data_IF_834733867791
#
_entry.id   IF_834733867791
#
_cell.length_a   1.000
_cell.length_b   1.000
_cell.length_c   1.000
_cell.angle_alpha   90.00
_cell.angle_beta   90.00
_cell.angle_gamma   90.00
#
_symmetry.space_group_name_H-M   'P 1'
#
loop_
_entity.id
_entity.type
_entity.pdbx_description
1 polymer ?
#
# COMPACT_ATOMS: atom_id res chain seq x y z
N UNK A 1 2.40 -10.64 4.30
CA UNK A 1 1.87 -9.43 3.10
C UNK A 1 0.81 -10.48 2.74
N UNK A 2 -0.43 -9.98 2.36
CA UNK A 2 -1.60 -10.86 1.15
C UNK A 2 -0.65 -10.88 -0.15
N UNK A 3 -0.12 -11.73 -0.70
CA UNK A 3 0.26 -11.74 -2.11
C UNK A 3 -0.88 -11.54 -3.15
N UNK A 4 -0.90 -10.78 -3.81
CA UNK A 4 -1.96 -10.27 -5.09
C UNK A 4 -1.15 -11.54 -6.24
N UNK A 5 -2.23 -12.68 -6.10
CA UNK A 5 -2.26 -13.79 -6.82
C UNK A 5 -2.35 -13.17 -8.42
N UNK A 6 -0.94 -12.99 -8.96
CA UNK A 6 -0.81 -13.24 -10.42
C UNK A 6 -1.16 -14.11 -11.49
N UNK A 7 -2.49 -14.17 -11.73
CA UNK A 7 -2.90 -15.71 -12.82
C UNK A 7 -2.45 -15.43 -14.01
N UNK A 8 -1.09 -15.89 -14.28
CA UNK A 8 -0.34 -15.67 -15.95
C UNK A 8 -0.98 -16.35 -16.70
N UNK A 9 -1.92 -17.63 -16.64
CA UNK A 9 -2.13 -18.41 -17.68
C UNK A 9 -3.51 -17.60 -18.12
N UNK A 10 -4.61 -16.95 -16.69
CA UNK A 10 -5.63 -15.84 -17.34
C UNK A 10 -4.58 -14.76 -18.21
N UNK A 11 -3.60 -13.62 -17.78
CA UNK A 11 -3.47 -13.09 -18.64
C UNK A 11 -2.69 -13.50 -19.89
N UNK A 12 -1.44 -14.38 -20.18
CA UNK A 12 -1.66 -14.71 -21.35
C UNK A 12 -2.66 -15.24 -22.52
N UNK A 13 -3.33 -15.56 -21.78
CA UNK A 13 -4.98 -16.22 -22.81
C UNK A 13 -5.46 -14.75 -22.87
N UNK A 14 -5.60 -13.83 -22.18
CA UNK A 14 -6.18 -12.33 -22.12
C UNK A 14 -5.72 -11.63 -23.74
N UNK A 15 -4.10 -11.90 -23.41
CA UNK A 15 -3.04 -11.10 -24.89
C UNK A 15 -3.50 -12.16 -25.93
N UNK A 16 -3.41 -13.15 -26.10
CA UNK A 16 -3.80 -14.44 -27.58
C UNK A 16 -5.16 -13.79 -27.81
N UNK A 17 -6.08 -13.65 -27.08
CA UNK A 17 -7.47 -13.30 -27.95
C UNK A 17 -7.68 -11.97 -28.24
N UNK A 18 -6.85 -11.21 -27.61
CA UNK A 18 -6.28 -9.62 -28.70
C UNK A 18 -5.38 -9.39 -29.48
N UNK A 19 -4.68 -11.40 -30.12
CA UNK A 19 -4.21 -11.25 -31.74
C UNK A 19 -2.79 -11.17 -30.82
N UNK A 20 -2.50 -11.54 -29.90
CA UNK A 20 -0.91 -11.65 -29.53
C UNK A 20 -0.58 -12.83 -30.08
N UNK A 21 0.47 -13.42 -30.05
CA UNK A 21 0.68 -14.55 -30.67
C UNK A 21 1.51 -15.01 -29.21
N UNK A 22 1.81 -16.49 -29.23
CA UNK A 22 1.84 -16.77 -28.04
C UNK A 22 3.37 -16.59 -27.29
N UNK A 23 4.35 -16.37 -28.28
CA UNK A 23 5.40 -16.00 -27.62
C UNK A 23 5.51 -14.48 -26.78
N UNK A 24 4.81 -13.84 -27.71
CA UNK A 24 4.38 -12.49 -27.10
C UNK A 24 3.46 -12.28 -25.70
N UNK A 25 3.04 -13.00 -25.65
CA UNK A 25 2.11 -12.94 -24.61
C UNK A 25 2.60 -13.64 -23.39
N UNK A 26 3.19 -14.47 -23.81
CA UNK A 26 4.44 -14.77 -22.44
C UNK A 26 5.66 -13.95 -22.47
N UNK A 27 6.17 -13.18 -22.81
CA UNK A 27 6.99 -12.38 -23.49
C UNK A 27 6.57 -11.11 -22.36
N UNK A 28 5.08 -10.79 -22.75
CA UNK A 28 4.58 -9.52 -22.10
C UNK A 28 4.44 -9.96 -20.16
N UNK A 29 3.58 -11.35 -20.49
CA UNK A 29 3.37 -11.80 -18.96
C UNK A 29 4.31 -11.76 -17.77
N UNK A 30 6.01 -12.07 -18.54
CA UNK A 30 7.30 -12.33 -17.90
C UNK A 30 7.42 -10.94 -17.04
N UNK A 31 7.47 -10.02 -18.22
CA UNK A 31 8.03 -8.45 -17.92
C UNK A 31 6.98 -8.09 -17.02
N UNK A 32 5.84 -8.14 -17.01
CA UNK A 32 4.40 -7.74 -15.95
C UNK A 32 4.63 -8.09 -14.73
N UNK A 33 5.31 -9.60 -14.73
CA UNK A 33 5.70 -9.95 -13.50
C UNK A 33 6.67 -9.68 -12.88
N UNK A 34 7.69 -9.87 -13.68
CA UNK A 34 8.92 -9.03 -13.06
C UNK A 34 9.17 -7.34 -12.39
N UNK A 35 8.29 -6.57 -13.05
CA UNK A 35 8.21 -5.42 -13.09
C UNK A 35 7.43 -5.05 -11.87
N UNK A 36 6.27 -6.12 -11.47
CA UNK A 36 5.62 -6.43 -10.35
C UNK A 36 6.57 -6.72 -8.94
N UNK A 37 7.00 -7.48 -9.46
CA UNK A 37 7.58 -8.32 -8.26
C UNK A 37 8.78 -6.98 -7.85
N UNK A 38 9.28 -6.39 -8.33
CA UNK A 38 10.14 -4.95 -7.62
C UNK A 38 9.65 -4.26 -7.44
N UNK A 39 8.07 -4.13 -7.63
CA UNK A 39 7.15 -2.68 -6.94
C UNK A 39 7.20 -3.11 -5.74
N UNK A 40 8.18 -2.14 -4.73
CA UNK A 40 7.47 -2.17 -3.75
C UNK A 40 6.47 -1.13 -3.61
N UNK A 41 5.48 -1.79 -3.13
CA UNK A 41 4.00 -0.90 -2.62
C UNK A 41 3.32 -1.22 -1.40
N UNK A 42 3.78 -0.24 -0.59
CA UNK A 42 2.72 -0.25 0.69
C UNK A 42 1.67 -1.06 0.93
N UNK A 43 1.91 -2.27 1.71
CA UNK A 43 0.74 -2.80 1.77
C UNK A 43 0.09 -2.47 2.64
N UNK A 44 -1.54 -3.38 2.75
CA UNK A 44 -2.52 -2.52 4.01
C UNK A 44 -2.17 -2.94 5.35
N UNK A 45 -0.92 -3.42 6.31
CA UNK A 45 -0.75 -3.52 6.86
C UNK A 45 0.15 -2.25 7.29
N UNK A 46 1.14 -1.86 6.30
CA UNK A 46 1.87 -0.79 6.72
C UNK A 46 0.71 0.73 6.36
N UNK A 47 -0.24 0.55 5.94
CA UNK A 47 -1.10 2.01 6.02
C UNK A 47 -1.59 1.92 7.38
N UNK A 48 -2.27 0.26 8.12
CA UNK A 48 -3.21 0.44 9.09
C UNK A 48 -2.16 0.79 10.75
N UNK A 49 -0.83 0.38 10.22
CA UNK A 49 0.74 1.22 11.27
C UNK A 49 0.91 2.46 11.02
N UNK A 50 0.79 3.04 9.88
CA UNK A 50 0.99 4.60 9.77
C UNK A 50 -0.16 5.35 9.89
N UNK A 51 -1.47 4.86 9.94
CA UNK A 51 -2.41 5.22 10.73
C UNK A 51 -2.54 5.33 12.27
N UNK A 52 -2.32 4.12 12.75
CA UNK A 52 -2.19 4.10 14.16
C UNK A 52 -1.02 5.05 14.85
N UNK A 53 -0.01 5.00 14.09
CA UNK A 53 1.07 5.96 14.80
C UNK A 53 0.71 7.41 14.35
N UNK A 54 -0.10 7.43 13.42
CA UNK A 54 -0.77 9.00 13.30
C UNK A 54 -1.55 9.19 14.28
N UNK A 55 -2.24 8.39 14.76
CA UNK A 55 -3.56 8.72 15.62
C UNK A 55 -2.69 9.01 17.14
N UNK A 56 -2.00 7.96 17.59
CA UNK A 56 -0.90 8.02 18.94
C UNK A 56 -0.40 9.19 18.97
N UNK A 57 0.49 10.25 17.62
CA UNK A 57 0.86 11.49 17.47
C UNK A 57 0.05 11.96 17.82
N UNK A 58 -1.00 12.50 17.18
CA UNK A 58 -1.81 13.94 17.20
C UNK A 58 -2.65 13.48 18.18
N UNK A 59 -3.35 12.61 19.06
CA UNK A 59 -3.76 12.16 20.05
C UNK A 59 -2.64 13.11 21.29
N UNK A 60 -2.22 12.34 21.34
CA UNK A 60 -0.26 12.65 22.31
C UNK A 60 -0.23 14.37 22.17
N UNK A 61 -0.33 14.61 21.11
CA UNK A 61 0.46 16.28 20.98
C UNK A 61 -1.05 17.17 21.60
N UNK A 62 -2.50 16.72 21.32
CA UNK A 62 -3.62 17.29 21.54
C UNK A 62 -3.79 17.16 23.26
N UNK A 63 -3.15 16.13 23.56
CA UNK A 63 -3.36 15.76 25.61
C UNK A 63 -2.38 16.79 26.29
N UNK A 64 -1.22 17.00 25.11
CA UNK A 64 0.08 17.64 26.05
C UNK A 64 -0.63 18.87 25.85
N UNK A 65 -1.13 19.82 24.88
CA UNK A 65 -1.53 21.56 24.43
C UNK A 65 -2.50 21.33 25.52
N UNK A 66 -3.68 20.42 25.76
CA UNK A 66 -4.65 20.74 26.69
C UNK A 66 -4.31 21.04 28.14
N UNK A 67 -3.60 20.01 28.33
CA UNK A 67 -2.59 20.02 29.49
C UNK A 67 -2.23 21.75 30.16
N UNK A 68 -1.06 21.75 28.91
CA UNK A 68 -0.73 23.27 28.88
C UNK A 68 -1.44 23.87 29.23
N UNK A 69 -3.09 24.53 27.89
CA UNK A 69 -3.73 25.01 28.64
C UNK A 69 -4.24 25.42 29.87
N UNK A 70 -4.90 23.83 30.31
CA UNK A 70 -5.25 23.84 31.67
C UNK A 70 -4.63 24.49 32.86
N UNK A 71 -3.07 24.07 32.77
CA UNK A 71 -2.23 24.38 34.06
C UNK A 71 -2.31 26.28 33.38
N UNK A 72 -1.50 27.01 32.34
CA UNK A 72 -1.96 28.44 32.21
C UNK A 72 -3.26 28.95 32.80
N UNK A 73 -4.45 28.25 32.43
CA UNK A 73 -5.74 29.01 33.24
C UNK A 73 -6.13 28.90 34.39
N UNK A 74 -5.14 27.83 35.09
CA UNK A 74 -5.27 27.67 36.53
C UNK A 74 -4.53 28.44 37.52
N UNK A 75 -3.49 29.30 36.73
CA UNK A 75 -2.54 30.09 37.21
C UNK A 75 -2.75 31.70 37.31
N UNK A 76 -3.57 31.75 36.42
CA UNK A 76 -4.40 32.91 36.17
C UNK A 76 -5.67 33.55 37.19
#
# INVERSE_FOLDING_TARGET
MATIAFDTHKFIRKLENAGFDSKQAEAVADAFREAHMEAEVATKTDLRELEYRLVIKLGGMMMASVAVVATLVKLL
#
